data_IF_800498543410
#
_entry.id   IF_800498543410
#
_cell.length_a   1.000
_cell.length_b   1.000
_cell.length_c   1.000
_cell.angle_alpha   90.00
_cell.angle_beta   90.00
_cell.angle_gamma   90.00
#
_symmetry.space_group_name_H-M   'P 1'
#
loop_
_entity.id
_entity.type
_entity.pdbx_description
1 polymer ?
#
# COMPACT_ATOMS: atom_id res chain seq x y z
N UNK A 1 45.00 -2.11 16.58
CA UNK A 1 43.95 -2.32 17.68
C UNK A 1 43.07 -2.44 16.74
N UNK A 2 42.84 -3.78 16.91
CA UNK A 2 41.49 -4.41 15.82
C UNK A 2 40.05 -4.15 16.76
N UNK A 3 39.55 -3.61 15.86
CA UNK A 3 37.84 -3.10 16.40
C UNK A 3 37.06 -4.66 16.04
N UNK A 4 36.96 -5.15 17.14
CA UNK A 4 35.81 -6.43 16.42
C UNK A 4 34.46 -6.03 16.34
N UNK A 5 34.31 -5.74 14.97
CA UNK A 5 32.70 -5.75 14.66
C UNK A 5 31.99 -7.22 14.94
N UNK A 6 31.74 -7.09 16.33
CA UNK A 6 30.46 -8.32 16.50
C UNK A 6 29.00 -7.35 16.40
N UNK A 7 28.96 -7.89 15.45
CA UNK A 7 27.51 -7.96 14.61
C UNK A 7 27.13 -9.32 15.34
N UNK A 8 26.64 -9.93 16.41
CA UNK A 8 26.40 -10.93 16.62
C UNK A 8 24.90 -10.41 16.43
N UNK A 9 24.76 -11.18 15.36
CA UNK A 9 23.03 -11.47 14.73
C UNK A 9 22.32 -12.39 15.86
N UNK A 10 21.78 -11.81 16.80
CA UNK A 10 20.77 -12.58 17.90
C UNK A 10 19.52 -12.70 16.83
N UNK A 11 19.13 -13.99 16.24
CA UNK A 11 18.08 -13.85 15.62
C UNK A 11 17.17 -14.86 16.66
N UNK A 12 16.69 -14.47 17.82
CA UNK A 12 16.00 -14.84 18.67
C UNK A 12 14.34 -15.08 17.85
N UNK A 13 13.87 -16.30 17.83
CA UNK A 13 12.71 -16.37 18.40
C UNK A 13 12.06 -16.78 19.36
N UNK A 14 12.02 -15.58 20.15
CA UNK A 14 11.19 -16.02 21.38
C UNK A 14 10.03 -15.93 21.26
N UNK A 15 9.65 -17.28 22.09
CA UNK A 15 8.25 -17.74 22.47
C UNK A 15 7.69 -16.47 22.80
N UNK A 16 6.32 -16.44 22.34
CA UNK A 16 5.48 -15.23 22.98
C UNK A 16 5.06 -15.30 24.54
N UNK A 17 5.31 -14.21 24.83
CA UNK A 17 5.05 -13.93 26.33
C UNK A 17 3.38 -14.41 26.95
N UNK A 18 2.76 -14.23 26.08
CA UNK A 18 1.25 -14.46 26.24
C UNK A 18 0.89 -15.01 25.11
N UNK A 19 0.44 -16.49 25.25
CA UNK A 19 -0.04 -17.46 23.69
C UNK A 19 -1.21 -16.23 23.30
N UNK A 20 -1.93 -15.41 23.69
CA UNK A 20 -3.52 -15.08 23.79
C UNK A 20 -2.90 -13.75 22.67
N UNK A 21 -1.47 -13.29 22.78
CA UNK A 21 -1.13 -11.74 22.40
C UNK A 21 -0.38 -12.13 20.82
N UNK A 22 -0.79 -11.48 19.66
CA UNK A 22 0.03 -11.65 18.35
C UNK A 22 1.43 -11.35 18.76
N UNK A 23 2.14 -12.23 18.09
CA UNK A 23 3.86 -12.16 17.75
C UNK A 23 4.34 -11.04 16.76
N UNK A 24 5.68 -10.47 17.38
CA UNK A 24 5.93 -9.53 16.33
C UNK A 24 7.32 -10.31 16.00
N UNK A 25 6.84 -10.88 14.90
CA UNK A 25 8.33 -11.27 14.17
C UNK A 25 8.88 -10.17 12.93
N UNK A 26 10.13 -10.16 12.90
CA UNK A 26 10.83 -9.54 12.09
C UNK A 26 11.59 -10.04 11.66
N UNK A 27 12.55 -9.54 10.47
CA UNK A 27 13.68 -10.19 9.53
C UNK A 27 14.93 -10.03 10.36
N UNK A 28 15.19 -9.17 10.58
CA UNK A 28 16.47 -8.74 11.35
C UNK A 28 16.14 -7.74 12.51
N UNK A 29 16.80 -7.83 13.87
CA UNK A 29 17.01 -6.86 14.54
C UNK A 29 18.66 -6.89 15.15
N UNK A 30 18.76 -5.77 15.03
CA UNK A 30 19.88 -5.12 15.74
C UNK A 30 20.29 -3.52 16.37
N UNK A 31 21.35 -3.77 17.11
CA UNK A 31 21.69 -2.48 18.22
C UNK A 31 22.97 -2.18 17.68
N UNK A 32 23.47 -0.90 17.24
CA UNK A 32 24.24 -0.24 17.69
C UNK A 32 25.19 0.16 19.10
N UNK A 33 26.28 0.39 18.71
CA UNK A 33 27.14 0.76 20.27
C UNK A 33 26.14 1.86 21.14
N UNK A 34 25.52 2.73 20.71
CA UNK A 34 24.61 3.96 21.38
C UNK A 34 23.49 3.35 22.30
N UNK A 35 22.92 2.00 21.81
CA UNK A 35 22.14 1.13 22.42
C UNK A 35 20.91 1.31 21.33
N UNK A 36 21.11 1.98 20.29
CA UNK A 36 19.54 2.53 19.52
C UNK A 36 19.47 1.20 18.91
N UNK A 37 18.08 0.74 18.49
CA UNK A 37 17.91 -0.63 17.76
C UNK A 37 17.23 -0.57 16.52
N UNK A 38 17.46 -1.45 15.48
CA UNK A 38 17.59 -0.93 14.29
C UNK A 38 16.66 -2.66 13.83
N UNK A 39 15.36 -2.23 13.55
CA UNK A 39 14.51 -3.54 12.58
C UNK A 39 15.09 -3.40 11.15
N UNK A 40 15.10 -4.70 10.45
CA UNK A 40 15.07 -4.54 8.86
C UNK A 40 13.62 -5.40 8.72
N UNK A 41 12.97 -4.88 7.78
CA UNK A 41 12.26 -5.70 6.87
C UNK A 41 12.06 -5.80 5.75
N UNK A 42 11.87 -6.95 5.32
CA UNK A 42 12.14 -6.77 3.73
C UNK A 42 10.15 -7.54 3.63
N UNK A 43 9.16 -6.65 2.37
CA UNK A 43 8.34 -7.28 2.20
C UNK A 43 8.29 -7.43 0.94
N UNK A 44 8.26 -8.74 0.25
CA UNK A 44 7.47 -8.38 -1.26
C UNK A 44 6.10 -8.56 -1.58
N UNK A 45 5.55 -8.31 -0.97
CA UNK A 45 3.78 -8.00 -1.05
C UNK A 45 3.42 -6.85 -0.36
N UNK A 46 2.80 -6.04 -1.11
CA UNK A 46 2.48 -4.58 -0.16
C UNK A 46 0.87 -5.11 0.45
N UNK A 47 0.45 -4.38 1.26
CA UNK A 47 -0.97 -4.97 1.68
C UNK A 47 -0.87 -3.17 2.94
N UNK A 48 -1.95 -3.03 2.67
CA UNK A 48 -2.59 -1.75 3.25
C UNK A 48 -2.13 -1.82 5.26
N UNK A 49 -1.98 -3.29 5.68
CA UNK A 49 -2.03 -3.22 6.67
C UNK A 49 -0.65 -3.25 7.32
N UNK A 50 -0.13 -3.67 6.64
CA UNK A 50 1.71 -3.78 6.49
C UNK A 50 2.31 -2.09 7.49
N UNK A 51 1.81 -1.25 7.00
CA UNK A 51 2.22 -0.22 7.96
C UNK A 51 2.06 0.19 9.56
N UNK A 52 0.43 -0.81 9.86
CA UNK A 52 0.44 -1.33 11.05
C UNK A 52 0.88 -1.84 11.77
N UNK A 53 1.36 -2.80 10.80
CA UNK A 53 2.27 -3.99 11.51
C UNK A 53 3.83 -3.85 11.60
N UNK A 54 4.39 -2.75 10.91
CA UNK A 54 5.26 -1.99 11.14
C UNK A 54 5.21 -0.88 12.35
N UNK A 55 4.27 -0.45 12.24
CA UNK A 55 4.26 0.62 13.27
C UNK A 55 4.10 -0.23 14.52
N UNK A 56 2.88 -1.22 14.80
CA UNK A 56 2.92 -2.50 16.00
C UNK A 56 4.35 -3.44 16.33
N UNK A 57 5.31 -3.10 15.16
CA UNK A 57 6.63 -4.30 15.66
C UNK A 57 7.61 -3.24 15.88
N UNK A 58 7.36 -1.83 15.68
CA UNK A 58 8.56 -0.79 16.09
C UNK A 58 8.07 -0.46 17.72
N UNK A 59 6.54 -0.29 17.99
CA UNK A 59 6.59 0.31 18.98
C UNK A 59 6.68 -0.78 20.27
N UNK A 60 6.04 -2.27 19.97
CA UNK A 60 6.42 -3.21 21.11
C UNK A 60 8.27 -3.28 21.32
N UNK A 61 9.05 -3.24 20.11
CA UNK A 61 10.79 -2.78 20.22
C UNK A 61 10.94 -1.79 21.57
N UNK A 62 10.45 -0.49 21.47
CA UNK A 62 10.05 0.58 22.29
C UNK A 62 10.00 0.19 23.35
N UNK A 63 9.24 -0.28 23.41
CA UNK A 63 8.22 -0.77 25.07
C UNK A 63 8.92 -1.94 25.87
N UNK A 64 9.56 -2.52 25.35
CA UNK A 64 10.83 -3.93 25.57
C UNK A 64 11.51 -3.29 26.04
N UNK A 65 12.28 -1.97 26.12
CA UNK A 65 13.91 -2.04 26.44
C UNK A 65 13.72 -1.41 28.10
N UNK A 66 12.88 -1.25 28.41
CA UNK A 66 13.05 -1.34 30.05
C UNK A 66 11.68 -1.92 30.76
N UNK A 67 12.08 -2.29 31.96
CA UNK A 67 11.26 -3.24 32.77
C UNK A 67 10.24 -2.41 33.94
N UNK A 68 9.51 -3.02 34.65
CA UNK A 68 8.48 -2.64 35.01
C UNK A 68 9.41 -1.99 36.62
N UNK A 69 9.38 0.26 36.74
CA UNK A 69 10.05 0.68 38.10
C UNK A 69 11.28 1.51 37.46
N UNK A 70 11.76 0.95 36.33
CA UNK A 70 12.71 1.75 35.31
C UNK A 70 12.81 3.05 34.95
N UNK A 71 13.63 4.27 34.69
CA UNK A 71 13.50 5.28 34.12
C UNK A 71 13.27 5.63 32.63
N UNK A 72 12.58 5.93 32.27
CA UNK A 72 12.26 6.57 30.67
C UNK A 72 12.75 6.78 29.76
N UNK A 73 14.00 7.47 30.55
CA UNK A 73 15.39 8.20 29.83
C UNK A 73 16.15 7.28 29.57
N UNK A 74 15.82 6.02 29.30
CA UNK A 74 16.72 4.99 29.34
C UNK A 74 16.42 4.34 27.38
N UNK A 75 15.09 4.65 27.33
CA UNK A 75 14.47 4.88 26.41
C UNK A 75 15.43 4.74 25.17
N UNK A 76 15.77 4.01 24.54
CA UNK A 76 16.84 4.48 23.22
C UNK A 76 15.65 4.26 21.71
N UNK A 77 15.78 5.71 20.72
CA UNK A 77 15.16 5.53 19.39
C UNK A 77 15.03 3.63 18.48
N UNK A 78 13.73 3.25 18.40
CA UNK A 78 13.60 2.76 17.30
C UNK A 78 13.66 3.36 16.14
N UNK A 79 14.31 2.66 15.03
CA UNK A 79 14.51 2.71 13.32
C UNK A 79 14.13 1.44 12.76
N UNK A 80 12.77 1.50 12.41
CA UNK A 80 12.34 0.34 11.70
C UNK A 80 12.61 0.96 9.59
N UNK A 81 13.25 0.06 8.91
CA UNK A 81 13.76 -0.16 8.17
C UNK A 81 12.66 -0.81 7.65
N UNK A 82 12.14 -0.65 6.37
CA UNK A 82 11.08 -1.39 5.81
C UNK A 82 11.28 -1.34 3.94
N UNK A 83 12.06 -2.52 3.37
CA UNK A 83 12.28 -2.48 2.33
C UNK A 83 11.17 -3.35 1.36
N UNK A 84 10.78 -2.67 0.33
CA UNK A 84 9.34 -3.28 -0.13
C UNK A 84 9.29 -3.10 -1.92
N UNK A 85 9.81 -4.39 -1.85
CA UNK A 85 9.14 -4.63 -3.35
C UNK A 85 8.43 -4.80 -4.10
N UNK A 86 6.94 -3.86 -3.56
CA UNK A 86 6.49 -3.06 -4.96
C UNK A 86 6.23 -1.33 -4.39
N UNK A 87 5.14 -0.56 -5.33
CA UNK A 87 4.71 0.15 -5.33
C UNK A 87 3.66 0.48 -4.50
N UNK A 88 3.63 1.25 -3.59
CA UNK A 88 2.52 1.57 -2.33
C UNK A 88 2.08 2.97 -2.42
N UNK A 89 3.27 4.23 -2.53
CA UNK A 89 2.74 5.48 -3.30
C UNK A 89 2.92 5.69 -4.33
N UNK A 90 2.00 6.02 -5.64
CA UNK A 90 2.44 5.65 -6.81
C UNK A 90 2.07 7.21 -7.39
N UNK A 91 1.53 8.10 -6.60
CA UNK A 91 1.40 9.53 -6.67
C UNK A 91 2.65 10.39 -6.15
N UNK A 92 3.77 10.00 -5.32
CA UNK A 92 5.03 10.23 -4.86
C UNK A 92 6.12 9.76 -5.76
N UNK A 93 7.09 10.74 -6.36
CA UNK A 93 8.08 10.77 -7.21
C UNK A 93 9.35 9.51 -6.37
N UNK A 94 9.51 10.05 -4.81
CA UNK A 94 10.79 9.53 -4.23
C UNK A 94 10.05 7.67 -3.83
N UNK A 95 11.11 6.95 -3.58
CA UNK A 95 11.46 5.77 -3.56
C UNK A 95 11.45 5.84 -1.83
N UNK A 96 11.84 6.63 -0.76
CA UNK A 96 12.44 7.12 0.41
C UNK A 96 11.46 7.85 0.79
N UNK A 97 10.79 7.15 1.79
CA UNK A 97 9.34 7.89 3.06
C UNK A 97 10.01 7.32 3.84
N UNK A 98 10.17 8.76 4.85
CA UNK A 98 10.50 8.87 6.00
C UNK A 98 9.59 9.56 7.36
N UNK A 99 8.69 8.84 8.40
CA UNK A 99 7.97 9.19 9.08
C UNK A 99 8.49 8.73 10.57
N UNK A 100 7.99 10.19 11.21
CA UNK A 100 8.32 10.17 12.90
C UNK A 100 7.17 10.86 13.09
N UNK A 101 6.86 10.96 14.87
CA UNK A 101 5.87 11.55 15.75
C UNK A 101 6.32 13.19 15.94
N UNK A 102 5.40 14.10 14.95
CA UNK A 102 5.64 15.65 15.22
C UNK A 102 4.02 16.42 15.78
N UNK A 103 4.67 17.64 16.39
CA UNK A 103 3.55 18.39 16.15
C UNK A 103 3.15 18.80 14.91
N UNK A 104 1.79 18.67 14.63
CA UNK A 104 1.36 18.84 13.46
C UNK A 104 1.28 20.92 12.86
N UNK A 105 1.22 20.95 13.57
CA UNK A 105 0.88 23.01 13.72
C UNK A 105 3.01 23.15 13.34
N UNK A 106 3.71 22.53 14.23
CA UNK A 106 5.35 22.57 14.64
C UNK A 106 5.72 21.40 14.21
N UNK A 107 6.32 21.01 12.72
CA UNK A 107 6.70 20.46 12.34
C UNK A 107 8.30 19.63 12.29
N UNK A 108 9.31 21.07 12.82
CA UNK A 108 10.16 21.10 13.53
C UNK A 108 10.15 20.41 14.73
N UNK A 109 9.26 20.28 15.61
CA UNK A 109 9.18 19.63 16.97
C UNK A 109 9.01 18.07 16.86
N UNK A 110 9.74 17.31 17.24
CA UNK A 110 9.86 15.91 17.35
C UNK A 110 9.84 15.02 18.17
N UNK A 111 9.13 14.18 18.46
CA UNK A 111 8.83 13.37 20.03
C UNK A 111 9.89 12.23 19.09
N UNK A 112 11.23 11.72 20.01
CA UNK A 112 11.98 10.95 19.39
C UNK A 112 11.47 10.25 19.96
N UNK A 113 11.91 8.69 19.23
CA UNK A 113 11.47 7.37 19.84
C UNK A 113 10.88 6.05 18.42
N UNK A 114 10.25 6.66 17.75
CA UNK A 114 9.85 5.82 16.88
C UNK A 114 10.63 6.42 15.38
N UNK A 115 11.13 5.69 14.16
CA UNK A 115 11.62 6.44 12.84
C UNK A 115 10.95 4.98 12.11
N UNK A 116 9.89 5.27 11.06
CA UNK A 116 9.65 4.44 10.52
C UNK A 116 10.18 4.53 9.02
N UNK A 117 10.51 3.98 8.68
CA UNK A 117 11.35 4.32 7.22
C UNK A 117 10.39 3.03 6.24
N UNK A 118 10.41 3.54 5.45
CA UNK A 118 9.81 2.94 4.12
C UNK A 118 10.33 3.08 2.77
N UNK A 119 11.03 1.98 2.15
CA UNK A 119 12.23 1.97 0.54
C UNK A 119 11.57 1.24 -0.32
N UNK A 120 10.97 2.17 -1.55
CA UNK A 120 10.15 1.43 -2.77
C UNK A 120 11.07 1.30 -3.92
N UNK A 121 11.77 -0.34 -3.22
CA UNK A 121 12.62 -1.04 -3.84
C UNK A 121 12.34 -0.68 -5.55
N UNK A 122 11.56 -0.96 -6.03
CA UNK A 122 11.23 -0.76 -7.71
C UNK A 122 11.08 0.75 -8.50
N UNK A 123 11.24 1.85 -7.54
CA UNK A 123 11.35 3.25 -8.06
C UNK A 123 13.00 3.62 -8.05
N UNK A 124 13.77 2.63 -7.13
CA UNK A 124 15.41 3.34 -6.86
C UNK A 124 15.62 3.27 -8.46
N UNK A 125 16.37 4.23 -8.74
CA UNK A 125 17.14 4.29 -9.95
C UNK A 125 18.90 4.74 -9.64
N UNK A 126 19.90 3.80 -9.86
CA UNK A 126 20.68 4.01 -8.97
C UNK A 126 21.68 5.12 -10.18
N UNK A 127 21.03 5.41 -11.32
CA UNK A 127 21.74 6.49 -11.98
C UNK A 127 21.73 7.99 -11.86
N UNK A 128 20.67 8.10 -10.77
CA UNK A 128 20.12 9.18 -10.49
C UNK A 128 21.13 9.72 -8.47
N UNK A 129 21.75 8.87 -8.49
CA UNK A 129 22.71 9.04 -7.29
C UNK A 129 23.88 8.67 -7.46
N UNK A 130 24.70 9.28 -5.93
CA UNK A 130 26.30 9.36 -6.57
C UNK A 130 26.14 7.42 -5.94
N UNK A 131 26.79 6.65 -7.15
CA UNK A 131 27.20 5.32 -7.14
C UNK A 131 28.38 4.88 -6.18
N UNK A 132 28.88 5.65 -5.31
CA UNK A 132 29.45 5.89 -3.93
C UNK A 132 29.00 5.46 -2.78
N UNK A 133 28.38 6.33 -2.58
CA UNK A 133 27.71 5.97 -1.30
C UNK A 133 26.79 4.71 -0.96
N UNK A 134 27.54 4.22 0.71
CA UNK A 134 27.03 3.08 1.19
C UNK A 134 25.59 2.87 0.63
N UNK A 135 24.48 3.68 0.82
CA UNK A 135 23.12 3.36 0.95
C UNK A 135 22.69 2.80 -0.75
N UNK A 136 23.61 4.13 -1.91
CA UNK A 136 23.11 3.12 -3.00
C UNK A 136 23.96 1.73 -3.76
N UNK A 137 25.01 1.52 -2.71
CA UNK A 137 25.57 0.32 -3.24
C UNK A 137 24.37 -1.16 -2.79
N UNK A 138 24.17 -0.72 -1.28
CA UNK A 138 23.27 -1.79 -0.79
C UNK A 138 21.90 -2.14 -1.67
N UNK A 139 21.32 -0.77 -1.60
CA UNK A 139 19.94 -0.60 -3.16
C UNK A 139 20.68 -1.28 -4.07
N UNK A 140 21.76 -0.94 -5.00
CA UNK A 140 22.13 -1.60 -5.79
C UNK A 140 22.36 -3.50 -5.67
N UNK A 141 22.33 -3.34 -4.82
CA UNK A 141 22.88 -5.44 -4.72
C UNK A 141 21.49 -5.81 -4.44
N UNK A 142 20.76 -5.04 -3.77
CA UNK A 142 18.88 -5.61 -3.44
C UNK A 142 18.25 -5.59 -4.36
N UNK A 143 18.69 -4.99 -6.06
CA UNK A 143 17.82 -4.41 -6.80
C UNK A 143 18.37 -4.99 -8.09
N UNK A 144 19.86 -5.27 -8.25
CA UNK A 144 20.27 -5.52 -9.25
C UNK A 144 21.00 -6.84 -9.60
N UNK A 145 21.72 -7.56 -7.71
CA UNK A 145 21.87 -8.90 -7.87
C UNK A 145 20.38 -9.90 -7.73
N UNK A 146 20.41 -10.54 -8.65
CA UNK A 146 19.59 -12.15 -9.05
C UNK A 146 19.81 -13.10 -9.19
N UNK A 147 19.26 -13.94 -9.16
CA UNK A 147 19.33 -15.56 -9.84
C UNK A 147 19.63 -15.50 -11.25
N UNK A 148 19.78 -14.58 -12.01
CA UNK A 148 20.00 -14.48 -13.44
C UNK A 148 21.43 -13.74 -13.49
N UNK A 149 21.80 -12.94 -12.76
CA UNK A 149 23.19 -12.67 -12.73
C UNK A 149 24.31 -13.13 -12.66
N UNK A 150 24.81 -12.85 -13.97
CA UNK A 150 26.33 -14.22 -14.11
C UNK A 150 27.68 -13.08 -13.77
N UNK A 151 27.45 -11.42 -13.86
CA UNK A 151 28.97 -10.86 -13.87
C UNK A 151 28.15 -9.84 -12.77
N UNK A 152 28.88 -9.84 -11.37
CA UNK A 152 28.84 -8.94 -10.37
C UNK A 152 29.30 -7.53 -10.94
N UNK A 153 28.33 -6.65 -10.92
CA UNK A 153 29.30 -4.97 -11.36
C UNK A 153 30.75 -4.51 -10.08
N UNK A 154 31.27 -4.49 -10.93
CA UNK A 154 32.56 -4.12 -10.22
C UNK A 154 32.71 -2.80 -8.85
N UNK A 155 32.11 -2.33 -8.66
CA UNK A 155 31.69 -1.20 -8.08
C UNK A 155 31.03 -1.69 -6.31
N UNK A 156 29.99 -2.53 -6.72
CA UNK A 156 29.73 -3.60 -5.75
C UNK A 156 30.80 -4.17 -4.80
N UNK A 157 31.47 -5.06 -5.46
CA UNK A 157 32.65 -5.52 -5.07
C UNK A 157 34.02 -5.01 -4.35
N UNK A 158 33.80 -3.52 -4.97
CA UNK A 158 35.12 -2.59 -4.66
C UNK A 158 34.71 -2.29 -3.31
N UNK A 159 33.18 -2.57 -2.53
CA UNK A 159 33.12 -2.38 -1.09
C UNK A 159 33.27 -3.55 -0.16
N UNK A 160 34.07 -3.73 0.69
CA UNK A 160 33.94 -5.06 1.40
C UNK A 160 33.23 -5.83 1.72
N UNK A 161 31.98 -5.04 2.78
CA UNK A 161 30.97 -5.24 3.38
C UNK A 161 29.57 -5.66 2.15
N UNK A 162 29.38 -5.13 1.10
CA UNK A 162 28.56 -5.47 -0.30
C UNK A 162 29.23 -6.41 -0.44
N UNK A 163 30.84 -7.24 -1.16
CA UNK A 163 31.43 -7.75 -1.40
C UNK A 163 31.01 -9.42 -0.37
N UNK A 164 30.79 -8.84 0.77
CA UNK A 164 30.50 -10.11 1.44
C UNK A 164 29.05 -10.94 1.42
N UNK A 165 28.07 -9.46 1.05
CA UNK A 165 27.02 -10.14 1.05
C UNK A 165 26.81 -11.05 -0.37
N UNK A 166 27.24 -10.27 -1.39
CA UNK A 166 27.44 -10.56 -2.38
C UNK A 166 27.70 -12.55 -2.45
N UNK A 167 29.25 -12.36 -2.25
CA UNK A 167 29.82 -13.70 -1.72
C UNK A 167 28.94 -15.05 -0.83
N UNK A 168 28.04 -14.06 -0.02
CA UNK A 168 26.93 -15.03 0.70
C UNK A 168 25.48 -15.72 0.25
N UNK A 169 25.38 -15.00 -0.85
CA UNK A 169 24.31 -14.95 -1.87
C UNK A 169 24.06 -15.78 -3.11
N UNK A 170 26.00 -16.13 -3.08
CA UNK A 170 26.32 -17.50 -4.24
C UNK A 170 26.01 -18.65 -3.97
N UNK A 171 25.23 -19.18 -5.23
CA UNK A 171 24.23 -20.65 -4.82
C UNK A 171 25.24 -21.59 -4.32
N UNK A 172 27.01 -21.89 -4.97
CA UNK A 172 28.03 -22.60 -4.69
C UNK A 172 28.58 -22.12 -2.52
N UNK A 173 28.04 -21.18 -2.64
CA UNK A 173 27.70 -20.74 -0.54
C UNK A 173 26.81 -21.89 0.13
N UNK A 174 25.93 -21.85 -0.64
CA UNK A 174 24.56 -22.97 0.11
C UNK A 174 24.80 -24.29 -0.10
N UNK A 175 24.41 -24.84 1.25
CA UNK A 175 24.08 -26.48 1.42
C UNK A 175 22.33 -26.89 0.20
N UNK A 176 22.92 -27.63 -0.12
CA UNK A 176 21.30 -29.09 -0.14
C UNK A 176 20.21 -28.52 0.98
N UNK A 177 20.03 -28.36 1.86
CA UNK A 177 19.20 -28.22 2.70
C UNK A 177 18.95 -26.63 2.50
N UNK A 178 19.49 -25.74 2.53
CA UNK A 178 19.43 -24.33 2.20
C UNK A 178 18.64 -23.75 0.80
N UNK A 179 19.11 -24.92 0.02
CA UNK A 179 18.60 -24.40 -1.16
C UNK A 179 17.41 -25.05 -1.29
N UNK A 180 16.61 -26.12 -1.09
CA UNK A 180 15.63 -26.56 -0.50
C UNK A 180 14.62 -26.10 0.75
N UNK A 181 15.18 -24.71 1.35
CA UNK A 181 14.49 -24.07 2.47
C UNK A 181 14.09 -22.77 1.39
N UNK A 182 15.19 -22.11 0.11
CA UNK A 182 15.19 -21.59 -0.70
C UNK A 182 13.63 -21.80 -1.78
N UNK A 183 13.96 -22.60 -2.00
CA UNK A 183 12.81 -22.97 -3.26
C UNK A 183 11.14 -23.19 -2.62
N UNK A 184 11.08 -23.75 -0.80
CA UNK A 184 10.11 -23.62 -0.51
C UNK A 184 9.62 -22.38 0.19
N UNK A 185 10.48 -21.73 0.01
CA UNK A 185 10.02 -20.29 0.42
C UNK A 185 9.57 -19.42 -0.19
N UNK A 186 9.97 -19.95 -1.74
CA UNK A 186 9.26 -19.10 -3.20
C UNK A 186 8.37 -19.54 -3.69
N UNK A 187 8.12 -20.94 -3.14
CA UNK A 187 6.57 -21.74 -3.00
C UNK A 187 5.85 -21.26 -2.47
N UNK A 188 6.11 -20.32 -0.91
CA UNK A 188 5.05 -19.75 -0.10
C UNK A 188 4.60 -18.91 -0.95
N UNK A 189 5.66 -17.59 -0.94
CA UNK A 189 5.57 -16.35 -1.33
C UNK A 189 4.69 -16.43 -3.28
N UNK A 190 4.82 -16.93 -3.66
CA UNK A 190 4.05 -17.87 -5.32
C UNK A 190 2.68 -17.70 -5.05
N UNK A 191 2.65 -18.87 -4.23
CA UNK A 191 0.88 -18.98 -3.39
C UNK A 191 0.29 -17.76 -2.72
N UNK A 192 0.78 -17.25 -1.64
CA UNK A 192 0.61 -15.79 -1.26
C UNK A 192 -0.05 -14.88 -2.48
N UNK A 193 0.86 -14.89 -3.09
CA UNK A 193 0.32 -13.80 -4.33
C UNK A 193 -0.55 -14.08 -5.40
N UNK A 194 -0.57 -15.42 -5.84
CA UNK A 194 -1.91 -16.33 -6.06
C UNK A 194 -2.77 -16.11 -5.44
N UNK A 195 -3.43 -16.30 -4.25
CA UNK A 195 -4.30 -15.98 -3.45
C UNK A 195 -4.68 -14.64 -3.18
N UNK A 196 -3.52 -13.65 -3.13
CA UNK A 196 -3.75 -12.48 -3.29
C UNK A 196 -4.50 -11.78 -4.20
N UNK A 197 -4.07 -12.49 -5.81
CA UNK A 197 -4.48 -11.90 -6.90
C UNK A 197 -5.37 -12.57 -7.34
N UNK A 198 -6.31 -13.38 -6.70
CA UNK A 198 -7.48 -13.94 -6.56
C UNK A 198 -8.27 -13.47 -5.86
N UNK A 199 -8.22 -13.44 -4.72
CA UNK A 199 -9.43 -12.46 -3.93
C UNK A 199 -8.95 -11.09 -4.06
N UNK A 200 -8.69 -10.34 -5.00
CA UNK A 200 -8.76 -9.18 -5.69
C UNK A 200 -9.49 -9.41 -7.43
N UNK A 201 -8.80 -10.12 -7.86
CA UNK A 201 -10.16 -10.59 -9.21
C UNK A 201 -11.99 -11.15 -8.84
N UNK A 202 -11.87 -11.61 -7.63
CA UNK A 202 -12.86 -12.18 -7.07
C UNK A 202 -13.77 -11.03 -6.36
N UNK A 203 -12.95 -10.16 -6.13
CA UNK A 203 -13.88 -8.71 -5.05
C UNK A 203 -14.37 -7.74 -6.15
N UNK A 204 -13.21 -7.55 -7.56
CA UNK A 204 -14.02 -6.79 -8.37
C UNK A 204 -14.58 -7.63 -9.24
N UNK A 205 -14.51 -8.72 -10.14
CA UNK A 205 -15.98 -9.12 -10.61
C UNK A 205 -16.95 -9.05 -9.55
N UNK A 206 -17.28 -9.40 -8.42
CA UNK A 206 -18.35 -9.28 -7.64
C UNK A 206 -19.16 -7.81 -7.59
N UNK A 207 -18.03 -7.00 -7.13
CA UNK A 207 -18.22 -5.26 -7.24
C UNK A 207 -18.61 -4.69 -8.64
N UNK A 208 -18.30 -5.43 -9.39
CA UNK A 208 -19.06 -4.71 -11.19
C UNK A 208 -20.31 -5.77 -11.34
N UNK A 209 -20.48 -6.32 -10.83
CA UNK A 209 -21.45 -6.97 -10.81
C UNK A 209 -22.62 -6.64 -10.24
N UNK A 210 -22.40 -6.41 -9.01
CA UNK A 210 -23.13 -5.70 -8.01
C UNK A 210 -23.26 -4.15 -8.68
N UNK A 211 -22.65 -3.39 -9.14
CA UNK A 211 -22.68 -2.18 -9.77
C UNK A 211 -23.80 -1.77 -11.00
N UNK A 212 -23.52 -3.13 -11.52
CA UNK A 212 -24.56 -3.13 -13.27
C UNK A 212 -25.80 -3.54 -12.73
N UNK A 213 -25.97 -4.21 -12.40
CA UNK A 213 -27.14 -4.41 -11.46
C UNK A 213 -27.85 -3.14 -10.71
N UNK A 214 -27.40 -2.65 -9.80
CA UNK A 214 -27.72 -1.72 -9.35
C UNK A 214 -28.00 -0.23 -10.10
N UNK A 215 -26.95 -0.09 -10.81
CA UNK A 215 -26.78 0.90 -12.24
C UNK A 215 -28.38 0.53 -13.20
N UNK A 216 -28.20 -0.56 -14.04
CA UNK A 216 -29.99 -1.00 -14.49
C UNK A 216 -30.77 -1.04 -14.09
N UNK A 217 -30.88 -1.53 -12.49
CA UNK A 217 -32.43 -1.44 -11.67
C UNK A 217 -32.24 0.19 -11.63
N UNK A 218 -31.55 1.21 -11.42
CA UNK A 218 -32.15 3.00 -11.25
C UNK A 218 -32.24 3.27 -12.43
N UNK A 219 -31.58 2.78 -13.90
CA UNK A 219 -31.42 3.41 -15.05
C UNK A 219 -33.10 3.04 -15.43
N UNK A 220 -33.69 1.81 -14.92
CA UNK A 220 -34.95 1.56 -15.47
C UNK A 220 -35.94 2.31 -14.89
N UNK A 221 -36.20 2.52 -13.41
CA UNK A 221 -36.81 2.96 -12.63
C UNK A 221 -36.93 4.62 -13.06
N UNK A 222 -35.77 5.11 -13.17
CA UNK A 222 -35.71 6.96 -13.52
C UNK A 222 -36.07 7.31 -15.29
N UNK A 223 -35.83 5.92 -16.17
CA UNK A 223 -36.38 6.37 -17.44
C UNK A 223 -37.91 5.58 -17.44
N UNK A 224 -37.85 4.87 -16.90
CA UNK A 224 -39.67 4.90 -16.83
C UNK A 224 -40.60 5.68 -16.47
N UNK A 225 -40.12 6.84 -15.10
CA UNK A 225 -40.59 7.95 -14.46
C UNK A 225 -40.38 8.62 -15.76
N UNK A 226 -39.76 8.95 -16.12
CA UNK A 226 -39.45 10.15 -17.52
C UNK A 226 -40.27 9.93 -18.32
N UNK A 227 -40.40 8.64 -18.88
CA UNK A 227 -40.96 8.59 -19.86
C UNK A 227 -42.47 8.17 -19.87
N UNK A 228 -43.02 7.97 -18.78
CA UNK A 228 -44.30 8.53 -18.30
C UNK A 228 -44.84 9.84 -18.24
N UNK A 229 -43.89 10.85 -17.61
CA UNK A 229 -44.04 11.96 -17.45
C UNK A 229 -44.34 12.68 -19.18
N UNK A 230 -43.14 12.10 -20.02
CA UNK A 230 -43.24 12.30 -21.64
C UNK A 230 -44.46 11.89 -22.21
N UNK A 231 -44.89 11.09 -22.07
CA UNK A 231 -45.64 10.26 -22.64
C UNK A 231 -47.40 11.18 -22.41
N UNK A 232 -47.51 11.65 -21.29
CA UNK A 232 -48.73 12.14 -20.20
C UNK A 232 -48.49 13.71 -21.36
N UNK A 233 -47.45 14.31 -21.24
CA UNK A 233 -47.40 15.68 -21.59
C UNK A 233 -47.95 15.69 -23.48
N UNK A 234 -46.96 14.79 -24.16
CA UNK A 234 -47.38 14.68 -25.69
C UNK A 234 -48.84 14.35 -25.76
N UNK A 235 -49.64 13.16 -24.70
CA UNK A 235 -51.17 13.06 -25.06
C UNK A 235 -51.81 14.17 -24.84
N UNK A 236 -51.20 15.02 -23.52
CA UNK A 236 -52.32 16.65 -23.38
C UNK A 236 -51.92 17.82 -24.58
N UNK A 237 -50.83 17.84 -25.41
CA UNK A 237 -50.69 18.06 -26.29
C UNK A 237 -51.43 17.94 -27.38
N UNK A 238 -51.89 16.28 -27.95
CA UNK A 238 -52.51 16.46 -29.06
C UNK A 238 -54.13 16.42 -28.61
N UNK A 239 -54.49 15.85 -27.37
CA UNK A 239 -56.40 16.54 -27.26
C UNK A 239 -55.63 18.14 -26.82
N UNK A 240 -55.10 19.04 -26.87
CA UNK A 240 -55.00 20.58 -26.81
C UNK A 240 -55.49 20.97 -28.36
N UNK A 241 -54.24 20.16 -29.34
CA UNK A 241 -54.65 20.11 -30.83
C UNK A 241 -56.39 20.13 -31.12
N UNK A 242 -56.80 19.25 -30.78
CA UNK A 242 -58.28 18.73 -30.75
C UNK A 242 -58.96 19.70 -30.88
N UNK A 243 -58.94 19.85 -29.32
CA UNK A 243 -60.40 20.86 -29.00
C UNK A 243 -59.79 22.31 -29.42
N UNK A 244 -58.39 22.73 -30.46
CA UNK A 244 -58.26 24.03 -30.79
C UNK A 244 -59.08 24.29 -31.90
N UNK A 245 -58.96 22.99 -32.63
CA UNK A 245 -59.65 22.74 -34.23
C UNK A 245 -60.89 22.57 -33.75
N UNK A 246 -61.87 22.37 -33.31
CA UNK A 246 -63.04 21.87 -32.39
C UNK A 246 -63.24 23.39 -31.94
N UNK A 247 -63.06 24.53 -31.67
CA UNK A 247 -62.87 25.89 -31.86
C UNK A 247 -63.58 26.08 -30.21
N UNK A 248 -62.89 25.35 -29.03
CA UNK A 248 -62.69 26.21 -28.01
C UNK A 248 -61.95 27.03 -27.17
N UNK A 249 -62.35 27.58 -26.86
CA UNK A 249 -61.33 29.13 -26.12
C UNK A 249 -60.10 28.27 -25.33
N UNK A 250 -59.09 29.07 -25.35
CA UNK A 250 -57.89 28.52 -24.93
C UNK A 250 -57.97 28.44 -23.89
N UNK A 251 -58.81 29.36 -23.01
CA UNK A 251 -58.74 28.97 -21.16
C UNK A 251 -59.42 27.86 -20.78
N UNK A 252 -60.52 27.57 -21.60
CA UNK A 252 -61.34 25.91 -21.57
C UNK A 252 -60.45 24.84 -21.97
N UNK A 253 -59.81 25.35 -22.66
CA UNK A 253 -58.24 24.09 -23.54
C UNK A 253 -57.60 23.91 -21.95
N UNK A 254 -56.75 24.86 -21.89
CA UNK A 254 -55.99 24.98 -20.49
C UNK A 254 -56.70 24.38 -19.47
N UNK A 255 -57.78 24.86 -19.20
CA UNK A 255 -58.62 24.29 -17.66
C UNK A 255 -58.30 22.83 -17.90
N UNK A 256 -58.74 21.88 -18.81
CA UNK A 256 -58.97 20.37 -18.97
C UNK A 256 -57.90 20.01 -19.78
N UNK A 257 -56.69 20.35 -20.08
CA UNK A 257 -55.79 19.58 -20.40
C UNK A 257 -54.76 19.95 -19.00
N UNK A 258 -54.48 20.92 -18.61
CA UNK A 258 -53.57 21.97 -17.64
C UNK A 258 -52.34 22.32 -18.40
N UNK A 259 -52.22 22.18 -19.55
CA UNK A 259 -51.13 23.12 -20.34
C UNK A 259 -51.41 24.88 -20.84
N UNK A 260 -50.41 25.10 -20.06
CA UNK A 260 -50.08 26.73 -20.10
C UNK A 260 -50.71 27.23 -21.02
N UNK A 261 -51.62 28.17 -21.27
CA UNK A 261 -51.96 28.52 -22.49
C UNK A 261 -50.45 29.12 -23.96
N UNK A 262 -49.56 29.21 -23.58
CA UNK A 262 -48.31 29.97 -24.22
C UNK A 262 -48.32 28.09 -25.14
N UNK A 263 -48.35 27.30 -24.19
CA UNK A 263 -48.08 25.74 -25.03
C UNK A 263 -49.15 25.20 -25.94
N UNK A 264 -50.73 25.87 -25.51
CA UNK A 264 -51.88 25.44 -26.50
C UNK A 264 -51.49 26.42 -27.80
N UNK A 265 -51.07 27.38 -27.73
CA UNK A 265 -51.37 28.48 -28.93
C UNK A 265 -49.71 27.83 -30.08
N UNK A 266 -48.72 27.31 -29.29
CA UNK A 266 -47.93 27.11 -30.15
C UNK A 266 -47.95 25.51 -30.64
N UNK A 267 -49.07 24.50 -30.44
CA UNK A 267 -49.60 23.45 -30.55
C UNK A 267 -50.19 23.36 -31.55
#
# INVERSE_FOLDING_TARGET
TLMRSSAASDVYKRQPENPLRKNSIVDVRCRDAEGRQFIVEMQMIWSPEFRQRVLFNASKAYVRQIDTGQEYELLQPVYSLNLVNEVFEPELEGFYHYYQLVHMEHTEKVIEGLHLIFVELPKFNPHTYSEKKMQVLWLRFLTEINEHTREVPPELLANPEVKKAVNAVEESAFTEAQLLGYEKFWDIISVEKTLYNSAIRKGMAKGMAKGIKEGMTKGIEVGRAEGIVEGIEKEKLVIARQMKVDGLPYDTISKYTGLPVEKIEKA
#
